data_IF_922893104204
#
_entry.id   IF_922893104204
#
_cell.length_a   1.000
_cell.length_b   1.000
_cell.length_c   1.000
_cell.angle_alpha   90.00
_cell.angle_beta   90.00
_cell.angle_gamma   90.00
#
_symmetry.space_group_name_H-M   'P 1'
#
loop_
_entity.id
_entity.type
_entity.pdbx_description
1 polymer ?
#
# COMPACT_ATOMS: atom_id res chain seq x y z
N UNK A 1 4.80 6.40 10.81
CA UNK A 1 3.40 6.31 9.48
C UNK A 1 3.75 6.73 8.51
N UNK A 2 3.28 6.72 7.61
CA UNK A 2 3.05 7.50 6.28
C UNK A 2 2.77 8.87 6.22
N UNK A 3 1.57 9.15 7.45
CA UNK A 3 1.66 10.54 8.05
C UNK A 3 2.34 11.26 9.00
N UNK A 4 3.03 10.38 9.58
CA UNK A 4 3.77 11.34 10.67
C UNK A 4 5.34 11.22 10.30
N UNK A 5 6.09 10.17 9.25
CA UNK A 5 7.52 10.19 9.06
C UNK A 5 7.42 10.73 7.48
N UNK A 6 6.36 10.75 6.72
CA UNK A 6 6.52 11.28 4.81
C UNK A 6 6.20 12.45 5.19
N UNK A 7 4.53 12.56 5.85
CA UNK A 7 4.19 13.64 6.06
C UNK A 7 2.58 13.94 5.37
N UNK A 8 2.52 12.33 4.37
CA UNK A 8 1.59 12.32 3.72
C UNK A 8 0.08 12.32 4.11
N UNK A 9 -0.75 13.06 3.45
CA UNK A 9 -2.30 13.31 3.54
C UNK A 9 -3.21 11.54 3.18
N UNK A 10 -4.51 12.33 3.71
CA UNK A 10 -5.05 10.86 2.86
C UNK A 10 -5.62 10.91 1.51
N UNK A 11 -4.94 11.41 0.62
CA UNK A 11 -5.21 11.46 -0.38
C UNK A 11 -4.03 10.79 -1.29
N UNK A 12 -2.47 11.33 -0.34
CA UNK A 12 -1.07 10.48 -0.81
C UNK A 12 -1.36 9.06 -0.68
N UNK A 13 -2.04 8.70 0.30
CA UNK A 13 -1.99 7.13 1.00
C UNK A 13 -2.84 6.52 -0.45
N UNK A 14 -4.54 7.22 -0.74
CA UNK A 14 -4.73 6.97 -1.86
C UNK A 14 -4.18 6.63 -3.12
N UNK A 15 -2.99 7.88 -3.63
CA UNK A 15 -2.85 7.74 -4.78
C UNK A 15 -1.32 6.68 -4.85
N UNK A 16 -1.31 6.39 -3.56
CA UNK A 16 -0.01 5.50 -3.23
C UNK A 16 -0.45 3.75 -3.41
N UNK A 17 -1.92 3.37 -2.91
CA UNK A 17 -1.94 2.00 -3.42
C UNK A 17 -2.31 1.96 -4.58
N UNK A 18 -3.23 3.17 -4.96
CA UNK A 18 -3.68 2.93 -6.83
C UNK A 18 -2.35 2.56 -7.50
N UNK A 19 -0.73 3.46 -7.21
CA UNK A 19 0.44 3.12 -7.72
C UNK A 19 1.13 1.88 -7.53
N UNK A 20 0.82 1.58 -6.32
CA UNK A 20 1.03 -0.10 -6.14
C UNK A 20 0.35 -1.04 -6.98
N UNK A 21 -0.75 -0.90 -7.28
CA UNK A 21 -1.97 -1.75 -7.68
C UNK A 21 -1.65 -1.91 -9.32
N UNK A 22 -1.40 -0.69 -9.85
CA UNK A 22 -0.56 -0.93 -11.21
C UNK A 22 0.69 -1.28 -11.70
N UNK A 23 1.64 -0.67 -10.52
CA UNK A 23 2.98 -1.35 -10.52
C UNK A 23 3.10 -2.94 -10.65
N UNK A 24 2.34 -3.59 -9.73
CA UNK A 24 2.38 -4.67 -9.54
C UNK A 24 1.30 -6.07 -10.01
N UNK A 25 0.23 -5.35 -10.79
CA UNK A 25 -0.87 -5.74 -11.26
C UNK A 25 -1.61 -6.62 -10.15
N UNK A 26 -1.95 -6.19 -9.28
CA UNK A 26 -2.51 -6.26 -8.01
C UNK A 26 -3.65 -5.38 -8.06
N UNK A 27 -4.57 -6.68 -7.19
CA UNK A 27 -5.86 -5.60 -6.72
C UNK A 27 -5.52 -5.86 -5.13
N UNK A 28 -5.70 -4.20 -3.77
CA UNK A 28 -5.71 -4.42 -2.92
C UNK A 28 -7.06 -3.94 -2.21
N UNK A 29 -8.05 -4.02 -1.71
CA UNK A 29 -8.99 -4.17 -0.82
C UNK A 29 -8.75 -2.93 0.09
N UNK A 30 -10.38 -2.07 -0.21
CA UNK A 30 -9.86 -0.87 0.52
C UNK A 30 -10.15 -1.28 2.11
N UNK A 31 -10.35 -2.36 2.46
CA UNK A 31 -9.98 -2.50 3.73
C UNK A 31 -8.59 -3.24 4.57
N UNK A 32 -8.33 -3.62 3.57
CA UNK A 32 -6.78 -3.85 3.90
C UNK A 32 -5.85 -2.56 3.42
N UNK A 33 -5.85 -1.86 2.51
CA UNK A 33 -5.06 -0.24 2.09
C UNK A 33 -5.56 0.46 3.55
N UNK A 34 -6.69 0.86 4.24
CA UNK A 34 -6.59 1.35 5.32
C UNK A 34 -5.50 0.79 6.31
N UNK A 35 -5.27 -0.67 6.62
CA UNK A 35 -4.20 -0.97 7.60
C UNK A 35 -2.71 -0.72 7.08
N UNK A 36 -2.67 -0.12 5.78
CA UNK A 36 -1.28 -0.12 5.35
C UNK A 36 -0.99 1.67 5.76
N UNK A 37 -0.42 1.57 6.59
CA UNK A 37 0.19 2.71 7.60
C UNK A 37 1.58 3.08 7.54
N UNK A 38 2.56 2.07 6.62
CA UNK A 38 3.79 1.79 6.84
C UNK A 38 4.27 1.29 5.55
N UNK A 39 5.33 2.01 5.22
CA UNK A 39 6.20 1.57 4.10
C UNK A 39 6.42 -0.20 4.19
N UNK A 40 6.75 -0.66 5.32
CA UNK A 40 6.85 -1.96 5.35
C UNK A 40 5.64 -2.99 5.35
N UNK A 41 4.67 -2.55 5.85
CA UNK A 41 3.48 -3.30 5.56
C UNK A 41 2.85 -3.43 4.32
N UNK A 42 3.35 -1.76 3.76
CA UNK A 42 2.84 -1.92 2.18
C UNK A 42 3.77 -2.96 1.55
N UNK A 43 5.10 -3.28 1.49
CA UNK A 43 6.22 -4.17 0.93
C UNK A 43 5.84 -5.46 1.48
N UNK A 44 5.39 -5.93 2.81
CA UNK A 44 4.90 -7.39 3.44
C UNK A 44 3.40 -7.73 2.22
N UNK A 45 2.44 -6.39 2.27
CA UNK A 45 1.40 -7.06 1.48
C UNK A 45 1.85 -6.97 0.16
N UNK A 46 2.51 -6.78 -0.65
CA UNK A 46 3.08 -6.76 -2.11
C UNK A 46 3.47 -8.04 -2.25
N UNK A 47 4.73 -8.54 -0.92
CA UNK A 47 5.52 -9.60 -1.22
C UNK A 47 4.43 -10.86 -0.79
N UNK A 48 3.37 -10.61 -0.25
CA UNK A 48 2.16 -11.93 0.46
C UNK A 48 1.31 -12.03 -0.75
N UNK A 49 1.10 -11.55 -2.01
CA UNK A 49 0.93 -11.33 -2.96
C UNK A 49 1.52 -12.06 -4.19
N UNK A 50 2.90 -11.55 -4.21
CA UNK A 50 3.98 -12.14 -5.55
C UNK A 50 4.65 -12.94 -5.16
N UNK A 51 4.78 -13.66 -4.23
CA UNK A 51 5.36 -14.95 -4.02
C UNK A 51 3.84 -16.16 -4.02
N UNK A 52 2.82 -15.95 -4.34
CA UNK A 52 2.06 -17.12 -4.59
C UNK A 52 2.40 -17.63 -5.66
N UNK A 53 4.23 -17.98 -6.02
CA UNK A 53 4.29 -18.90 -7.09
C UNK A 53 4.64 -20.07 -6.86
#
# INVERSE_FOLDING_TARGET
SFVDDLGADSLDTVELVMALEEEFETEIPDEDAEKITTVQQAIDFIKSRSDAA
#
